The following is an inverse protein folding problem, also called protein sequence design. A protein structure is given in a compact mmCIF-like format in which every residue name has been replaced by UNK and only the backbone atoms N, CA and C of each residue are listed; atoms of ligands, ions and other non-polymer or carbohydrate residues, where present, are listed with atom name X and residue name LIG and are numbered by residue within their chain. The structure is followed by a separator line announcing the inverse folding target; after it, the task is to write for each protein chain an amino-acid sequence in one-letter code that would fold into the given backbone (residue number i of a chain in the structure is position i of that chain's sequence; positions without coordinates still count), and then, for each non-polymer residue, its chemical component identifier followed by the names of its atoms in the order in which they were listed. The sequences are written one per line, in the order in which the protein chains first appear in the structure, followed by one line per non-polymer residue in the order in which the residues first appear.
data_IF_915518405939
#
_entry.id   IF_915518405939
#
_cell.length_a   1.000
_cell.length_b   1.000
_cell.length_c   1.000
_cell.angle_alpha   90.00
_cell.angle_beta   90.00
_cell.angle_gamma   90.00
#
_symmetry.space_group_name_H-M   'P 1'
#
loop_
_entity.id
_entity.type
_entity.pdbx_description
1 polymer ?
#
# COMPACT_ATOMS: atom_id res chain seq x y z
N UNK A 1 18.02 28.24 40.93
CA UNK A 1 16.88 27.58 40.47
C UNK A 1 17.19 25.99 40.20
N UNK A 2 16.56 25.35 40.55
CA UNK A 2 16.53 23.52 40.59
C UNK A 2 16.01 23.33 38.91
N UNK A 3 16.16 22.28 38.06
CA UNK A 3 16.02 21.85 37.52
C UNK A 3 14.76 20.97 37.11
N UNK A 4 14.40 20.35 38.41
CA UNK A 4 13.19 19.85 38.55
C UNK A 4 12.09 20.89 38.37
N UNK A 5 12.25 22.18 38.46
CA UNK A 5 11.21 23.45 38.45
C UNK A 5 10.67 23.80 37.15
N UNK A 6 11.97 23.46 36.16
CA UNK A 6 11.65 23.72 34.92
C UNK A 6 11.02 22.41 34.31
N UNK A 7 11.62 21.41 34.31
CA UNK A 7 10.95 20.28 34.21
C UNK A 7 8.96 20.17 34.32
N UNK A 8 9.13 20.61 35.84
CA UNK A 8 7.78 20.47 36.65
C UNK A 8 6.57 21.15 35.63
N UNK A 9 7.66 22.52 35.57
CA UNK A 9 6.35 24.01 34.41
C UNK A 9 6.36 23.19 33.51
N UNK A 10 7.28 22.84 32.43
CA UNK A 10 6.79 21.78 30.62
C UNK A 10 5.80 20.97 30.92
N UNK A 11 5.83 20.13 31.95
CA UNK A 11 4.88 18.80 32.53
C UNK A 11 3.50 19.35 32.47
N UNK A 12 3.36 21.04 33.01
CA UNK A 12 1.95 21.37 33.54
C UNK A 12 1.26 21.89 32.02
N UNK A 13 1.43 22.46 31.58
CA UNK A 13 0.99 23.72 30.21
C UNK A 13 1.35 22.99 28.79
N UNK A 14 1.22 22.16 28.61
CA UNK A 14 0.61 21.50 27.22
C UNK A 14 0.06 20.72 27.57
N UNK A 15 -1.59 21.22 27.60
CA UNK A 15 -2.74 19.97 26.96
C UNK A 15 -2.48 19.67 25.68
N UNK A 16 -1.63 18.30 26.06
CA UNK A 16 -1.57 17.87 24.70
C UNK A 16 -3.12 16.99 24.06
N UNK A 17 -3.81 18.07 23.58
CA UNK A 17 -4.99 17.96 22.66
C UNK A 17 -4.77 17.30 21.33
N UNK A 18 -4.26 16.01 21.81
CA UNK A 18 -4.91 14.77 20.90
C UNK A 18 -6.44 14.88 20.03
N UNK A 19 -6.54 15.80 19.49
CA UNK A 19 -7.23 15.77 18.25
C UNK A 19 -7.31 15.02 17.70
N UNK A 20 -8.42 14.10 17.35
CA UNK A 20 -8.31 12.93 17.19
C UNK A 20 -9.18 13.26 15.90
N UNK A 21 -8.38 13.67 14.62
CA UNK A 21 -8.64 13.70 13.56
C UNK A 21 -9.07 12.43 12.71
N UNK A 22 -10.17 12.24 12.31
CA UNK A 22 -10.19 10.85 11.54
C UNK A 22 -9.42 11.22 10.16
N UNK A 23 -8.71 9.74 10.04
CA UNK A 23 -7.23 9.50 9.29
C UNK A 23 -8.06 10.05 7.99
N UNK A 24 -6.85 10.95 7.12
CA UNK A 24 -7.48 11.21 5.96
C UNK A 24 -7.19 9.84 5.03
N UNK A 25 -8.17 9.85 3.84
CA UNK A 25 -7.45 8.36 3.56
C UNK A 25 -6.39 8.30 2.98
N UNK A 26 -5.69 9.36 2.37
CA UNK A 26 -4.13 9.56 2.09
C UNK A 26 -3.01 8.89 3.45
N UNK A 27 -3.38 9.04 4.67
CA UNK A 27 -3.08 8.14 5.93
C UNK A 27 -3.24 6.94 5.83
N UNK A 28 -4.71 6.46 5.39
CA UNK A 28 -4.78 5.25 5.57
C UNK A 28 -4.08 4.66 4.34
N UNK A 29 -4.14 4.87 3.31
CA UNK A 29 -3.32 4.30 2.34
C UNK A 29 -1.79 4.30 2.53
N UNK A 30 -1.09 4.85 3.25
CA UNK A 30 0.02 5.61 3.64
C UNK A 30 0.64 4.36 4.90
N UNK A 31 -0.27 4.28 5.45
CA UNK A 31 -0.45 3.64 6.67
C UNK A 31 0.56 1.48 6.52
N UNK A 32 -0.90 1.45 5.22
CA UNK A 32 -0.90 0.30 5.21
C UNK A 32 0.66 -0.26 4.07
N UNK A 33 0.52 0.34 3.03
CA UNK A 33 2.27 0.70 2.66
C UNK A 33 3.44 0.44 3.59
N UNK A 34 3.23 1.54 4.95
CA UNK A 34 4.62 1.46 5.51
C UNK A 34 4.27 -0.18 6.60
N UNK A 35 3.35 -0.79 6.78
CA UNK A 35 2.98 -1.47 8.00
C UNK A 35 3.34 -2.76 7.52
N UNK A 36 2.55 -3.16 5.91
CA UNK A 36 2.50 -4.14 5.48
C UNK A 36 3.82 -4.95 4.78
N UNK A 37 3.90 -6.13 5.10
CA UNK A 37 4.91 -7.17 4.14
C UNK A 37 4.27 -8.52 3.97
N UNK A 38 4.36 -9.04 2.69
CA UNK A 38 4.54 -10.53 2.23
C UNK A 38 5.68 -11.12 2.64
N UNK A 39 5.33 -12.20 2.75
CA UNK A 39 6.03 -13.29 3.20
C UNK A 39 6.10 -14.55 2.73
N UNK A 40 6.87 -14.84 1.47
CA UNK A 40 6.30 -16.15 0.60
C UNK A 40 7.20 -16.81 0.97
N UNK A 41 6.74 -17.97 1.85
CA UNK A 41 7.58 -18.97 2.39
C UNK A 41 7.38 -20.61 2.07
N UNK A 42 7.78 -20.78 0.72
CA UNK A 42 7.40 -21.86 -0.09
C UNK A 42 8.51 -23.00 0.27
N UNK A 43 8.52 -24.24 0.86
CA UNK A 43 9.18 -25.34 0.88
C UNK A 43 10.39 -25.39 -0.47
N UNK A 44 11.54 -25.07 -0.72
CA UNK A 44 12.30 -25.57 -1.58
C UNK A 44 12.87 -24.29 -2.48
N UNK A 45 12.32 -22.76 -2.12
CA UNK A 45 12.71 -21.81 -2.59
C UNK A 45 13.17 -21.02 -1.42
N UNK A 46 14.03 -19.86 -2.37
CA UNK A 46 14.38 -19.11 -1.27
C UNK A 46 13.10 -18.04 -0.91
N UNK A 47 13.74 -17.38 0.53
CA UNK A 47 12.47 -16.56 1.19
C UNK A 47 12.32 -15.31 0.69
N UNK A 48 10.97 -15.26 -0.06
CA UNK A 48 11.04 -13.73 -0.51
C UNK A 48 9.71 -13.18 0.21
N UNK A 49 10.55 -11.87 0.42
CA UNK A 49 9.59 -10.77 0.84
C UNK A 49 9.35 -9.81 0.12
N UNK A 50 7.90 -9.46 0.06
CA UNK A 50 7.50 -8.24 -0.77
C UNK A 50 7.11 -7.30 0.38
N UNK A 51 8.15 -6.06 0.78
CA UNK A 51 7.51 -4.62 1.49
C UNK A 51 6.53 -3.79 0.50
N UNK A 52 5.14 -3.72 1.35
CA UNK A 52 4.42 -2.55 0.57
C UNK A 52 5.04 -1.48 0.30
N UNK A 53 5.81 -1.04 1.56
CA UNK A 53 6.69 0.49 1.44
C UNK A 53 7.61 0.26 0.13
N UNK A 54 8.38 -0.42 0.00
CA UNK A 54 9.37 -1.06 -0.95
C UNK A 54 8.72 -0.97 -2.07
N UNK A 55 7.57 -1.87 -2.43
CA UNK A 55 6.82 -2.08 -3.75
C UNK A 55 5.89 -0.58 -4.05
N UNK A 56 6.06 0.33 -3.20
CA UNK A 56 5.17 1.96 -3.35
C UNK A 56 6.24 2.67 -3.76
N UNK A 57 7.57 2.38 -3.23
CA UNK A 57 8.45 3.64 -3.34
C UNK A 57 9.14 2.73 -4.98
N UNK A 58 9.50 2.20 -5.48
CA UNK A 58 9.81 1.43 -6.65
C UNK A 58 8.57 1.58 -7.32
N UNK A 59 7.53 1.87 -7.36
CA UNK A 59 6.60 2.36 -8.38
C UNK A 59 6.47 4.01 -8.07
N UNK A 60 6.69 4.39 -7.45
CA UNK A 60 6.61 6.22 -7.73
C UNK A 60 7.75 6.90 -8.24
N UNK A 61 9.20 6.08 -7.82
CA UNK A 61 9.70 6.28 -8.66
C UNK A 61 9.91 6.26 -10.31
N UNK A 62 9.43 4.91 -10.41
CA UNK A 62 9.56 4.63 -11.68
C UNK A 62 8.86 5.56 -12.63
N UNK A 63 7.49 5.79 -12.05
CA UNK A 63 6.46 6.79 -13.09
C UNK A 63 7.36 8.33 -12.68
N UNK A 64 7.60 8.19 -11.76
CA UNK A 64 8.42 9.79 -11.42
C UNK A 64 9.99 10.35 -12.16
N UNK A 65 10.12 8.96 -13.09
CA UNK A 65 10.92 9.36 -14.05
C UNK A 65 12.77 9.28 -13.39
N UNK A 66 12.48 8.16 -12.01
CA UNK A 66 13.68 8.13 -11.53
C UNK A 66 14.59 6.46 -12.41
N UNK A 67 15.56 5.79 -11.61
CA UNK A 67 16.03 5.10 -11.82
C UNK A 67 15.37 3.99 -11.63
N UNK A 68 14.67 3.78 -10.63
CA UNK A 68 13.95 2.41 -10.46
C UNK A 68 13.04 1.71 -11.36
N UNK A 69 13.52 0.63 -11.93
CA UNK A 69 12.60 -0.27 -12.47
C UNK A 69 11.33 -0.49 -12.13
N UNK A 70 10.18 -0.82 -12.62
CA UNK A 70 8.99 -0.63 -12.48
C UNK A 70 8.88 -2.69 -11.72
N UNK A 71 8.24 -2.52 -10.98
CA UNK A 71 8.35 -3.95 -9.89
C UNK A 71 7.07 -4.81 -10.35
N UNK A 72 7.05 -5.08 -11.54
CA UNK A 72 6.55 -6.16 -11.91
C UNK A 72 6.72 -7.33 -11.70
N UNK A 73 8.17 -8.06 -11.30
CA UNK A 73 8.27 -9.37 -10.97
C UNK A 73 7.07 -9.47 -9.30
N UNK A 74 7.09 -8.23 -8.30
CA UNK A 74 6.63 -8.01 -7.44
C UNK A 74 4.98 -7.94 -7.40
N UNK A 75 4.41 -7.42 -9.00
CA UNK A 75 3.23 -7.52 -9.04
C UNK A 75 2.69 -8.86 -9.70
N UNK A 76 3.06 -9.33 -10.60
CA UNK A 76 3.02 -10.43 -11.16
C UNK A 76 2.80 -11.70 -10.14
N UNK A 77 4.23 -11.88 -9.11
CA UNK A 77 3.86 -12.46 -7.93
C UNK A 77 2.60 -12.57 -7.20
N UNK A 78 2.18 -11.24 -6.91
CA UNK A 78 0.95 -10.98 -6.13
C UNK A 78 -0.05 -11.44 -6.79
N UNK A 79 -0.23 -10.92 -8.18
CA UNK A 79 -1.30 -11.44 -9.13
C UNK A 79 -1.33 -13.12 -9.08
N UNK A 80 -0.42 -13.94 -8.99
CA UNK A 80 -0.05 -15.57 -9.39
C UNK A 80 -0.69 -16.42 -7.99
N UNK A 81 -0.42 -15.65 -6.73
CA UNK A 81 -0.76 -16.35 -5.70
C UNK A 81 -2.29 -16.84 -5.64
N UNK A 82 -2.76 -17.82 -4.78
CA UNK A 82 -3.42 -18.60 -5.01
C UNK A 82 -4.70 -17.51 -4.10
N UNK A 83 -6.14 -17.92 -4.90
CA UNK A 83 -7.03 -16.72 -4.44
C UNK A 83 -7.21 -16.36 -3.22
N UNK A 84 -7.05 -16.92 -2.23
CA UNK A 84 -6.72 -16.88 -0.60
C UNK A 84 -6.65 -16.31 -0.31
N UNK A 85 -4.85 -16.03 -0.66
CA UNK A 85 -3.97 -14.96 -0.18
C UNK A 85 -4.03 -13.44 -0.60
N UNK A 86 -4.49 -13.28 -1.82
CA UNK A 86 -4.70 -12.71 -2.85
C UNK A 86 -5.83 -12.01 -2.23
N UNK A 87 -7.10 -12.75 -1.53
CA UNK A 87 -7.96 -11.75 -0.54
C UNK A 87 -7.16 -11.45 0.66
N UNK A 88 -6.68 -12.20 1.44
CA UNK A 88 -5.74 -11.81 2.62
C UNK A 88 -5.49 -10.38 2.24
N UNK A 89 -4.31 -10.53 1.14
CA UNK A 89 -3.56 -8.95 0.79
C UNK A 89 -4.74 -8.01 0.70
N UNK A 90 -5.70 -8.06 -0.12
CA UNK A 90 -6.83 -7.00 -0.39
C UNK A 90 -7.42 -6.65 0.71
N UNK A 91 -7.74 -7.52 1.76
CA UNK A 91 -8.09 -7.11 2.68
C UNK A 91 -7.31 -6.12 3.20
N UNK A 92 -5.84 -6.52 3.76
CA UNK A 92 -5.09 -5.94 4.60
C UNK A 92 -4.12 -4.65 4.00
N UNK A 93 -3.85 -4.50 2.63
CA UNK A 93 -3.34 -3.51 1.79
C UNK A 93 -3.67 -3.71 0.74
N UNK A 94 -5.45 -3.27 0.34
CA UNK A 94 -5.73 -2.94 -0.71
C UNK A 94 -4.64 -2.35 -2.05
N UNK A 95 -4.46 -1.24 -1.54
CA UNK A 95 -3.90 -0.32 -2.93
C UNK A 95 -2.52 -1.22 -3.30
N UNK A 96 -1.80 -2.13 -2.98
CA UNK A 96 -0.96 -3.19 -3.27
C UNK A 96 -1.09 -3.81 -4.35
N UNK A 97 -2.79 -4.32 -4.20
CA UNK A 97 -3.36 -5.64 -5.34
C UNK A 97 -4.36 -4.57 -6.14
N UNK A 98 -4.09 -3.37 -6.18
CA UNK A 98 -4.59 -2.25 -7.19
C UNK A 98 -3.23 -1.55 -8.02
N UNK A 99 -2.21 -1.72 -7.40
CA UNK A 99 -0.81 -1.24 -7.97
C UNK A 99 -0.57 -2.29 -8.78
N UNK A 100 -0.22 -3.45 -8.26
CA UNK A 100 -0.29 -4.66 -9.23
C UNK A 100 -1.14 -5.19 -10.38
N UNK A 101 -2.48 -5.04 -10.39
CA UNK A 101 -3.46 -5.09 -11.41
C UNK A 101 -2.71 -3.76 -12.81
N UNK A 102 -2.55 -2.16 -12.15
CA UNK A 102 -2.55 -1.91 -13.17
C UNK A 102 -1.47 -1.63 -13.77
N UNK A 103 -0.44 -1.77 -12.78
CA UNK A 103 0.93 -2.25 -13.32
C UNK A 103 1.16 -3.94 -14.86
N UNK A 104 0.38 -4.29 -14.52
CA UNK A 104 0.05 -5.86 -15.24
C UNK A 104 -0.68 -5.48 -16.30
N UNK A 105 -1.61 -4.80 -16.41
CA UNK A 105 -2.60 -4.09 -17.32
C UNK A 105 -1.51 -3.31 -18.16
N UNK A 106 -1.08 -2.27 -17.83
CA UNK A 106 -0.51 -1.32 -18.41
C UNK A 106 0.98 -2.40 -19.48
N UNK A 107 1.38 -3.18 -19.24
CA UNK A 107 2.35 -4.04 -19.08
C UNK A 107 2.11 -5.15 -20.28
N UNK A 108 0.66 -5.44 -20.08
CA UNK A 108 -0.20 -6.13 -21.55
C UNK A 108 -0.28 -5.34 -22.45
N UNK A 109 -0.88 -3.99 -22.50
CA UNK A 109 -1.65 -3.09 -23.02
C UNK A 109 -1.10 -3.02 -24.40
N UNK A 110 0.19 -3.41 -24.60
CA UNK A 110 0.87 -3.73 -25.95
C UNK A 110 0.92 -4.86 -26.59
N UNK A 111 1.04 -5.94 -25.81
CA UNK A 111 1.21 -7.39 -25.94
C UNK A 111 -0.30 -8.30 -26.21
N UNK A 112 -1.56 -7.74 -25.10
CA UNK A 112 -2.17 -8.90 -24.86
C UNK A 112 -3.50 -8.24 -24.44
N UNK A 113 -3.76 -7.15 -25.03
CA UNK A 113 -4.98 -6.27 -24.82
C UNK A 113 -5.82 -6.17 -24.63
N UNK A 114 -6.61 -7.23 -24.42
CA UNK A 114 -7.65 -8.64 -23.71
C UNK A 114 -7.32 -8.53 -22.49
N UNK A 115 -6.27 -9.43 -22.17
CA UNK A 115 -5.97 -9.64 -21.01
C UNK A 115 -6.01 -8.22 -20.04
N UNK A 116 -4.93 -7.17 -20.69
CA UNK A 116 -5.04 -5.86 -20.13
C UNK A 116 -6.22 -5.42 -20.03
N UNK A 117 -7.26 -5.35 -20.47
CA UNK A 117 -8.30 -4.74 -20.15
C UNK A 117 -8.92 -5.34 -18.75
N UNK A 118 -8.83 -6.73 -18.91
CA UNK A 118 -9.33 -7.45 -17.75
C UNK A 118 -8.57 -6.83 -16.41
N UNK A 119 -7.21 -6.98 -16.35
CA UNK A 119 -6.57 -6.50 -15.45
C UNK A 119 -7.12 -5.00 -15.21
N UNK A 120 -7.36 -4.33 -15.90
CA UNK A 120 -8.08 -2.47 -15.69
C UNK A 120 -9.14 -2.88 -15.36
N UNK A 121 -9.71 -3.40 -15.84
CA UNK A 121 -11.17 -3.52 -15.55
C UNK A 121 -11.45 -3.95 -13.64
N UNK A 122 -10.64 -5.20 -13.29
CA UNK A 122 -10.37 -5.65 -11.97
C UNK A 122 -9.78 -4.61 -11.19
N UNK A 123 -8.60 -3.98 -11.30
CA UNK A 123 -8.38 -2.82 -10.46
C UNK A 123 -9.07 -1.69 -10.31
N UNK A 124 -9.20 -1.42 -11.22
CA UNK A 124 -10.42 -0.01 -10.98
C UNK A 124 -11.50 -0.53 -10.28
N UNK A 125 -12.15 -1.65 -10.50
CA UNK A 125 -13.88 -2.25 -9.42
C UNK A 125 -12.97 -2.23 -7.77
N UNK A 126 -11.88 -2.53 -7.93
CA UNK A 126 -11.03 -2.64 -6.36
C UNK A 126 -10.88 -1.42 -5.77
N UNK A 127 -10.35 -0.34 -6.79
CA UNK A 127 -9.84 1.03 -6.33
C UNK A 127 -11.09 1.92 -6.14
N UNK A 128 -12.47 1.96 -6.93
CA UNK A 128 -13.75 2.23 -6.43
C UNK A 128 -14.34 1.55 -5.20
N UNK A 129 -13.97 0.49 -5.10
CA UNK A 129 -14.46 -0.10 -4.02
C UNK A 129 -13.76 0.30 -2.34
N UNK A 130 -12.25 1.06 -2.60
CA UNK A 130 -11.56 1.25 -1.52
C UNK A 130 -12.12 2.72 -1.18
N UNK A 131 -12.17 3.24 -2.29
CA UNK A 131 -12.55 5.05 -2.20
C UNK A 131 -13.78 5.28 -1.45
N UNK A 132 -15.15 4.55 -1.91
CA UNK A 132 -16.20 4.51 -1.71
C UNK A 132 -15.96 3.96 0.06
N UNK A 133 -14.90 3.07 0.74
CA UNK A 133 -14.68 2.44 1.95
C UNK A 133 -13.94 3.73 3.24
N UNK A 134 -12.96 4.63 2.08
CA UNK A 134 -12.09 5.40 2.75
C UNK A 134 -13.28 6.93 2.92
N UNK A 135 -14.05 6.82 2.16
CA UNK A 135 -14.68 8.03 1.72
C UNK A 135 -15.97 8.19 3.31
N UNK A 136 -16.01 6.71 3.59
CA UNK A 136 -17.52 6.42 4.72
C UNK A 136 -16.28 6.60 6.09
N UNK A 137 -15.02 6.10 5.79
CA UNK A 137 -14.43 6.32 7.41
C UNK A 137 -13.92 8.01 7.80
N UNK A 138 -14.24 9.05 7.14
CA UNK A 138 -14.33 10.39 7.02
C UNK A 138 -15.21 10.91 6.89
N UNK A 139 -16.37 10.17 7.11
CA UNK A 139 -17.35 11.31 7.56
C UNK A 139 -18.01 10.93 9.05
#
# INVERSE_FOLDING_TARGET
MSLWWLLALLAREVPLHAERQAPHGAEVISACFFAYALKLDMPGSSHHTIRASDFQQKAVSFYGGGTSPAPLLEAYWLLALPTHFQEAVLKECPPMVVLSYFLAAETKFYTEPSLAQEFLATGAGIFQRLEERLAGLIR
#
